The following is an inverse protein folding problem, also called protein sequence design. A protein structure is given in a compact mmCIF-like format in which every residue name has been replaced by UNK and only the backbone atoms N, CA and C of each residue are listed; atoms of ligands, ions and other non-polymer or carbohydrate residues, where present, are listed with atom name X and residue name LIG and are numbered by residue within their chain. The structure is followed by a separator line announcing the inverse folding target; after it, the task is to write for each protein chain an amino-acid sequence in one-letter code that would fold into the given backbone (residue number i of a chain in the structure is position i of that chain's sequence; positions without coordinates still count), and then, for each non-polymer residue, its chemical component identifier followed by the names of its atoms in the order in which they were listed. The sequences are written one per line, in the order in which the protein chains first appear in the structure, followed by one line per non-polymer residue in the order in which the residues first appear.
data_IF_394535953351
#
_entry.id   IF_394535953351
#
_cell.length_a   1.000
_cell.length_b   1.000
_cell.length_c   1.000
_cell.angle_alpha   90.00
_cell.angle_beta   90.00
_cell.angle_gamma   90.00
#
_symmetry.space_group_name_H-M   'P 1'
#
loop_
_entity.id
_entity.type
_entity.pdbx_description
1 polymer ?
#
# COMPACT_ATOMS: atom_id res chain seq x y z
N UNK A 1 21.79 -0.19 -19.78
CA UNK A 1 22.07 -1.18 -19.10
C UNK A 1 21.62 -1.01 -17.54
N UNK A 2 20.30 -1.98 -17.08
CA UNK A 2 20.04 -1.67 -15.88
C UNK A 2 21.36 -1.90 -14.73
N UNK A 3 21.48 -0.85 -13.83
CA UNK A 3 22.46 -1.31 -12.81
C UNK A 3 21.93 -1.80 -11.57
N UNK A 4 21.79 -2.89 -10.71
CA UNK A 4 21.76 -3.30 -9.94
C UNK A 4 22.78 -2.80 -9.03
N UNK A 5 22.94 -2.60 -7.72
CA UNK A 5 23.87 -2.38 -6.91
C UNK A 5 23.78 -3.68 -5.93
N UNK A 6 22.95 -4.05 -5.36
CA UNK A 6 22.70 -5.15 -4.55
C UNK A 6 21.02 -5.66 -4.65
N UNK A 7 21.18 -7.18 -4.07
CA UNK A 7 20.12 -8.23 -4.22
C UNK A 7 20.07 -8.12 -2.06
N UNK A 8 18.79 -8.34 -2.11
CA UNK A 8 18.41 -8.76 -0.90
C UNK A 8 17.24 -9.86 -0.71
N UNK A 9 17.56 -10.97 0.05
CA UNK A 9 16.37 -11.81 0.32
C UNK A 9 15.65 -11.08 1.92
N UNK A 10 14.35 -11.14 1.80
CA UNK A 10 13.55 -10.68 2.81
C UNK A 10 12.73 -11.68 3.83
N UNK A 11 12.66 -11.83 5.27
CA UNK A 11 12.59 -12.60 6.14
C UNK A 11 11.30 -13.63 5.32
N UNK A 12 10.25 -12.43 4.97
CA UNK A 12 9.04 -12.94 4.23
C UNK A 12 9.04 -13.79 2.87
N UNK A 13 10.36 -14.04 2.42
CA UNK A 13 10.60 -14.57 1.31
C UNK A 13 10.53 -13.93 -0.13
N UNK A 14 10.47 -12.34 0.15
CA UNK A 14 10.49 -11.42 -0.78
C UNK A 14 12.12 -10.84 -1.01
N UNK A 15 12.14 -10.39 -2.49
CA UNK A 15 13.52 -9.87 -3.06
C UNK A 15 13.25 -8.56 -3.05
N UNK A 16 14.57 -7.84 -2.69
CA UNK A 16 14.91 -6.56 -2.51
C UNK A 16 16.08 -6.20 -3.57
N UNK A 17 15.72 -5.43 -4.83
CA UNK A 17 16.46 -4.88 -5.50
C UNK A 17 17.07 -3.19 -5.42
N UNK A 18 18.16 -3.12 -5.17
CA UNK A 18 18.65 -1.91 -5.17
C UNK A 18 19.01 -1.56 -6.30
N UNK A 19 17.93 -0.54 -6.98
CA UNK A 19 19.20 -0.22 -8.55
C UNK A 19 20.00 1.03 -8.47
N UNK A 20 20.81 1.51 -9.22
CA UNK A 20 21.98 2.34 -9.14
C UNK A 20 21.00 4.05 -9.01
N UNK A 21 20.61 3.77 -10.19
CA UNK A 21 19.48 5.05 -10.43
C UNK A 21 18.15 4.66 -10.50
N UNK A 22 17.43 5.96 -10.28
CA UNK A 22 15.89 5.95 -10.64
C UNK A 22 15.21 5.75 -11.72
N UNK A 23 15.91 5.87 -13.02
CA UNK A 23 15.07 5.58 -14.13
C UNK A 23 15.34 3.58 -14.28
N UNK A 24 16.24 3.15 -13.90
CA UNK A 24 16.14 1.95 -13.64
C UNK A 24 14.86 1.12 -12.66
N UNK A 25 14.88 1.62 -11.60
CA UNK A 25 13.79 1.09 -10.80
C UNK A 25 12.72 1.86 -11.77
N UNK A 26 12.36 3.01 -12.33
CA UNK A 26 11.14 3.00 -12.50
C UNK A 26 10.80 2.52 -13.65
N UNK A 27 12.02 1.72 -14.99
CA UNK A 27 11.65 0.94 -15.80
C UNK A 27 11.04 -0.41 -15.10
N UNK A 28 11.78 -0.81 -14.27
CA UNK A 28 11.14 -2.26 -13.93
C UNK A 28 9.93 -2.20 -12.99
N UNK A 29 9.34 -0.73 -12.88
CA UNK A 29 7.89 -0.90 -12.02
C UNK A 29 6.87 -0.81 -13.42
N UNK A 30 7.52 -0.37 -14.36
CA UNK A 30 6.74 -0.25 -15.29
C UNK A 30 6.45 -1.50 -16.34
N UNK A 31 7.30 -2.30 -16.49
CA UNK A 31 7.72 -3.59 -16.79
C UNK A 31 7.51 -4.29 -15.70
N UNK A 32 6.66 -4.56 -14.61
CA UNK A 32 6.86 -4.82 -13.91
C UNK A 32 6.33 -6.66 -13.41
N UNK A 33 5.10 -6.88 -14.61
CA UNK A 33 4.74 -8.21 -15.40
C UNK A 33 5.61 -9.01 -15.83
N UNK A 34 6.44 -8.34 -17.13
CA UNK A 34 7.43 -9.33 -17.68
C UNK A 34 8.78 -9.34 -16.88
N UNK A 35 9.23 -8.26 -16.17
CA UNK A 35 10.21 -8.28 -14.93
C UNK A 35 9.73 -9.67 -14.07
N UNK A 36 8.59 -9.73 -13.63
CA UNK A 36 8.37 -10.65 -12.40
C UNK A 36 8.88 -12.59 -13.19
N UNK A 37 7.99 -12.22 -14.41
CA UNK A 37 7.73 -13.62 -14.83
C UNK A 37 8.75 -14.05 -15.23
N UNK A 38 9.93 -13.34 -15.11
CA UNK A 38 11.41 -13.90 -15.51
C UNK A 38 12.32 -14.34 -14.53
N UNK A 39 11.78 -14.25 -13.35
CA UNK A 39 12.02 -15.25 -12.21
C UNK A 39 10.87 -16.11 -11.80
N UNK A 40 9.51 -15.93 -11.93
CA UNK A 40 8.79 -16.74 -11.27
C UNK A 40 7.01 -16.72 -11.94
N UNK A 41 6.73 -17.46 -12.51
CA UNK A 41 5.11 -16.98 -13.08
C UNK A 41 4.29 -16.09 -12.00
N UNK A 42 4.76 -16.94 -10.62
CA UNK A 42 3.67 -16.50 -9.43
C UNK A 42 4.09 -15.31 -8.79
N UNK A 43 5.51 -14.76 -9.26
CA UNK A 43 6.34 -13.63 -8.70
C UNK A 43 5.59 -12.14 -8.95
N UNK A 44 5.30 -11.39 -8.24
CA UNK A 44 4.96 -10.05 -8.09
C UNK A 44 6.04 -9.17 -7.44
N UNK A 45 6.01 -7.63 -8.13
CA UNK A 45 6.38 -6.70 -8.04
C UNK A 45 5.10 -6.11 -7.13
N UNK A 46 5.64 -5.91 -5.91
CA UNK A 46 4.80 -5.04 -5.33
C UNK A 46 5.08 -3.43 -4.86
N UNK A 47 3.74 -2.74 -4.98
CA UNK A 47 3.86 -0.95 -5.19
C UNK A 47 4.38 -1.13 -3.41
N UNK A 48 4.80 -0.03 -3.17
CA UNK A 48 5.41 0.54 -2.19
C UNK A 48 4.00 1.54 -1.73
N UNK A 49 3.26 0.60 -0.55
CA UNK A 49 2.61 1.11 0.20
C UNK A 49 2.89 1.90 1.07
N UNK A 50 2.86 2.94 1.72
CA UNK A 50 3.00 3.94 2.84
C UNK A 50 2.29 4.03 3.60
N UNK A 51 2.73 3.30 4.72
CA UNK A 51 1.46 3.35 6.06
C UNK A 51 1.24 4.65 6.49
N UNK A 52 0.05 4.34 6.39
CA UNK A 52 -0.94 5.68 7.05
C UNK A 52 -1.77 5.40 8.62
N UNK A 53 -1.73 5.72 9.68
CA UNK A 53 -2.80 5.44 10.72
C UNK A 53 -3.67 6.21 10.74
N UNK A 54 -4.87 5.70 10.68
CA UNK A 54 -6.29 6.88 10.17
C UNK A 54 -6.68 6.53 11.50
N UNK A 55 -7.05 7.54 12.62
CA UNK A 55 -8.27 7.23 13.87
C UNK A 55 -9.54 7.24 13.49
N UNK A 56 -10.23 6.58 14.41
CA UNK A 56 -11.52 7.27 15.09
C UNK A 56 -12.76 6.58 14.07
N UNK A 57 -12.05 5.69 13.20
CA UNK A 57 -12.85 5.16 11.77
C UNK A 57 -14.70 4.24 12.33
N UNK A 58 -15.66 4.36 11.76
CA UNK A 58 -16.61 3.86 12.22
C UNK A 58 -16.92 2.67 12.11
N UNK A 59 -17.03 1.60 12.83
CA UNK A 59 -16.62 0.07 12.71
C UNK A 59 -17.48 -0.86 11.77
N UNK A 60 -18.40 0.16 11.25
CA UNK A 60 -19.69 -0.20 10.16
C UNK A 60 -19.15 -0.16 8.67
N UNK A 61 -17.99 0.49 8.51
CA UNK A 61 -17.52 1.00 7.04
C UNK A 61 -16.85 -0.42 6.66
N UNK A 62 -17.22 -0.67 5.42
CA UNK A 62 -16.89 -1.70 4.64
C UNK A 62 -15.32 -1.93 4.25
N UNK A 63 -14.17 -1.22 5.04
CA UNK A 63 -12.71 -1.28 4.51
C UNK A 63 -11.87 -1.88 3.29
N UNK A 64 -13.17 -3.35 2.98
CA UNK A 64 -12.71 -3.98 2.33
C UNK A 64 -12.96 -4.39 0.39
N UNK A 65 -13.86 -3.99 0.67
CA UNK A 65 -14.51 -3.18 -0.87
C UNK A 65 -13.78 -1.90 -1.27
N UNK A 66 -13.55 -2.53 -2.34
CA UNK A 66 -12.91 -0.87 -3.14
C UNK A 66 -13.43 0.32 -3.42
N UNK A 67 -14.92 0.24 -3.95
CA UNK A 67 -15.88 0.99 -3.57
C UNK A 67 -15.75 1.82 -2.60
N UNK A 68 -15.94 1.39 -1.30
CA UNK A 68 -15.47 2.21 -0.46
C UNK A 68 -14.21 3.33 -0.16
N UNK A 69 -13.36 2.65 -0.59
CA UNK A 69 -12.02 3.21 -0.42
C UNK A 69 -12.12 4.42 -2.14
N UNK A 70 -12.82 4.00 -2.73
CA UNK A 70 -13.01 5.03 -4.30
C UNK A 70 -14.19 6.02 -3.67
N UNK A 71 -14.77 5.95 -2.88
CA UNK A 71 -15.94 7.08 -2.29
C UNK A 71 -15.27 7.95 -1.38
N UNK A 72 -14.52 7.26 -0.13
CA UNK A 72 -13.21 8.13 0.53
C UNK A 72 -12.56 8.64 -0.33
N UNK A 73 -11.62 8.62 -0.99
CA UNK A 73 -10.89 9.27 -1.69
C UNK A 73 -12.08 10.46 -2.43
N UNK A 74 -12.81 10.22 -3.25
CA UNK A 74 -13.72 11.15 -3.86
C UNK A 74 -13.98 12.29 -2.79
N UNK A 75 -14.19 11.97 -1.62
CA UNK A 75 -15.44 12.83 -0.38
C UNK A 75 -14.03 13.79 0.14
N UNK A 76 -12.73 12.98 0.38
CA UNK A 76 -11.06 13.72 0.54
C UNK A 76 -10.95 14.62 -0.37
N UNK A 77 -11.40 14.62 -1.58
CA UNK A 77 -10.41 15.23 -2.59
C UNK A 77 -9.26 14.38 -3.62
N UNK A 78 -9.35 13.32 -2.87
CA UNK A 78 -8.23 12.61 -3.37
C UNK A 78 -7.91 11.94 -4.54
N UNK A 79 -7.15 12.34 -5.34
CA UNK A 79 -7.15 11.29 -6.75
C UNK A 79 -7.43 9.80 -6.70
N UNK A 80 -8.20 9.18 -7.44
CA UNK A 80 -8.66 7.77 -7.29
C UNK A 80 -7.09 6.90 -7.36
N UNK A 81 -6.97 5.88 -6.52
CA UNK A 81 -6.44 4.99 -6.43
C UNK A 81 -5.19 5.70 -5.55
N UNK A 82 -5.54 6.61 -5.00
CA UNK A 82 -4.32 7.23 -4.01
C UNK A 82 -4.86 6.13 -2.54
N UNK A 83 -5.43 5.64 -2.19
CA UNK A 83 -5.52 4.46 -0.79
C UNK A 83 -5.72 3.18 -1.79
N UNK A 84 -4.59 2.27 -1.45
CA UNK A 84 -4.48 1.32 -2.00
C UNK A 84 -5.15 0.04 -1.26
N UNK A 85 -5.11 0.04 -0.22
CA UNK A 85 -5.81 -1.09 0.97
C UNK A 85 -5.96 -0.23 1.87
N UNK A 86 -6.84 -0.68 2.43
CA UNK A 86 -6.85 -0.44 4.46
C UNK A 86 -7.27 -1.65 5.05
N UNK A 87 -6.38 -1.55 6.16
CA UNK A 87 -7.21 -2.81 7.08
C UNK A 87 -7.02 -2.22 8.57
N UNK A 88 -8.23 -3.28 9.68
CA UNK A 88 -8.30 -2.52 10.79
C UNK A 88 -7.16 -3.09 11.73
N UNK A 89 -6.64 -2.07 12.17
CA UNK A 89 -5.63 -2.55 13.45
C UNK A 89 -6.06 -3.28 14.53
N UNK A 90 -6.56 -3.39 14.75
CA UNK A 90 -6.94 -4.23 16.09
C UNK A 90 -8.06 -5.16 15.23
N UNK A 91 -8.19 -6.41 15.02
CA UNK A 91 -9.17 -7.28 13.98
C UNK A 91 -10.60 -7.16 15.08
N UNK A 92 -11.54 -7.53 14.64
CA UNK A 92 -12.53 -7.50 14.92
C UNK A 92 -13.34 -8.25 15.83
N UNK A 93 -12.62 -9.39 15.80
CA UNK A 93 -12.80 -10.69 16.83
C UNK A 93 -11.88 -10.03 18.68
N UNK A 94 -11.45 -9.19 18.15
CA UNK A 94 -10.52 -8.98 19.63
C UNK A 94 -10.96 -7.42 20.34
N UNK A 95 -12.33 -6.73 19.39
CA UNK A 95 -13.01 -5.50 19.70
C UNK A 95 -13.87 -5.68 20.80
N UNK A 96 -14.07 -4.47 21.58
CA UNK A 96 -14.62 -4.48 22.87
C UNK A 96 -16.77 -4.75 22.24
N UNK A 97 -17.94 -5.49 23.13
CA UNK A 97 -18.79 -5.78 21.85
C UNK A 97 -19.64 -4.20 21.73
N UNK A 98 -18.96 -2.99 22.38
CA UNK A 98 -19.80 -2.14 21.99
C UNK A 98 -18.66 -0.92 21.28
N UNK A 99 -17.97 -1.21 21.10
CA UNK A 99 -17.14 -0.72 20.45
C UNK A 99 -17.03 -0.13 19.07
N UNK A 100 -17.37 1.30 19.37
CA UNK A 100 -18.30 2.35 18.13
C UNK A 100 -17.30 2.76 17.11
N UNK A 101 -15.88 2.91 17.06
CA UNK A 101 -15.01 3.52 16.43
C UNK A 101 -13.79 2.45 16.47
N UNK A 102 -13.55 2.37 15.41
CA UNK A 102 -11.45 1.77 15.65
C UNK A 102 -10.48 2.58 14.98
N UNK A 103 -9.44 1.84 14.82
CA UNK A 103 -8.08 2.96 14.14
C UNK A 103 -8.08 1.90 12.66
N UNK A 104 -7.55 2.44 11.58
CA UNK A 104 -7.19 2.01 10.47
C UNK A 104 -5.67 1.98 10.19
N UNK A 105 -5.14 0.83 9.45
CA UNK A 105 -3.74 0.85 8.76
C UNK A 105 -4.44 1.56 7.07
N UNK A 106 -3.61 2.35 6.87
CA UNK A 106 -4.18 2.86 5.21
C UNK A 106 -3.04 2.40 4.48
N UNK A 107 -2.75 2.03 3.38
CA UNK A 107 -1.62 1.67 2.46
C UNK A 107 -1.75 2.61 1.51
N UNK A 108 -1.27 3.74 1.36
CA UNK A 108 -0.98 5.18 0.31
C UNK A 108 -0.46 4.74 -0.39
N UNK A 109 -0.41 5.31 -1.78
CA UNK A 109 0.24 5.11 -3.03
C UNK A 109 1.68 5.98 -3.30
N UNK A 110 1.31 6.77 -2.54
CA UNK A 110 2.41 8.18 -2.93
C UNK A 110 2.55 8.88 -1.50
N UNK A 111 3.98 9.36 -0.84
CA UNK A 111 4.56 9.81 -0.01
C UNK A 111 4.02 11.05 0.22
N UNK A 112 3.93 12.17 -1.04
CA UNK A 112 3.35 13.10 -0.60
C UNK A 112 1.92 12.92 -0.40
N UNK A 113 0.91 11.94 -0.65
CA UNK A 113 -0.58 11.95 -0.35
C UNK A 113 -0.39 11.59 1.38
N UNK A 114 0.75 10.31 1.41
CA UNK A 114 0.73 10.24 2.82
C UNK A 114 1.39 10.95 3.99
N UNK A 115 1.80 12.21 3.24
CA UNK A 115 2.20 13.36 4.02
C UNK A 115 1.76 14.45 4.25
N UNK A 116 0.36 14.52 3.34
CA UNK A 116 -0.40 15.28 3.80
C UNK A 116 -1.55 14.74 4.39
N UNK A 117 -1.69 13.57 4.17
CA UNK A 117 -3.00 13.06 5.39
C UNK A 117 -2.36 12.96 6.83
N UNK A 118 -1.06 13.20 7.04
CA UNK A 118 -0.29 13.35 8.43
C UNK A 118 -0.44 14.92 8.76
N UNK A 119 -0.15 15.37 7.60
CA UNK A 119 -0.28 16.80 8.09
C UNK A 119 -1.40 18.10 8.67
N UNK A 120 -2.43 17.34 7.84
CA UNK A 120 -4.37 17.93 7.86
C UNK A 120 -4.42 17.18 9.37
#
# INVERSE_FOLDING_TARGET
KIKVLSVSKLRNGGVLFNFGDRLSAEWVKRNRTAFAASFDPAALVRDRGYQVLVKNVPVDVEIQKSETLRAMEGANGLPPGTLLRADWLKPVARRRKDQKNAHLRVAVSSPVWANAMITD
#
